data_IF_573442944746
#
_entry.id   IF_573442944746
#
_cell.length_a   1.000
_cell.length_b   1.000
_cell.length_c   1.000
_cell.angle_alpha   90.00
_cell.angle_beta   90.00
_cell.angle_gamma   90.00
#
_symmetry.space_group_name_H-M   'P 1'
#
loop_
_entity.id
_entity.type
_entity.pdbx_description
1 polymer ?
#
# COMPACT_ATOMS: atom_id res chain seq x y z
N UNK A 1 26.13 -12.04 5.61
CA UNK A 1 24.80 -11.91 5.58
C UNK A 1 24.87 -10.30 5.29
N UNK A 2 24.40 -9.94 4.02
CA UNK A 2 24.89 -8.29 3.83
C UNK A 2 23.79 -8.07 4.29
N UNK A 3 23.90 -7.16 5.18
CA UNK A 3 22.45 -6.14 5.39
C UNK A 3 22.10 -5.20 4.72
N UNK A 4 20.62 -5.29 3.51
CA UNK A 4 20.60 -4.62 2.81
C UNK A 4 20.22 -3.41 3.89
N UNK A 5 20.60 -1.97 3.71
CA UNK A 5 19.82 -0.76 4.26
C UNK A 5 19.55 -0.29 3.41
N UNK A 6 18.02 -0.24 2.86
CA UNK A 6 16.37 0.13 2.30
C UNK A 6 17.16 1.64 2.51
N UNK A 7 17.70 2.28 3.41
CA UNK A 7 17.84 3.94 3.49
C UNK A 7 19.00 4.17 2.69
N UNK A 8 20.06 3.41 1.86
CA UNK A 8 21.09 3.51 1.21
C UNK A 8 20.68 3.59 -0.42
N UNK A 9 19.76 3.43 -0.65
CA UNK A 9 19.52 2.96 -1.73
C UNK A 9 18.98 4.07 -2.60
N UNK A 10 19.69 5.21 -3.84
CA UNK A 10 19.00 5.79 -4.58
C UNK A 10 17.69 6.49 -4.51
N UNK A 11 17.00 5.27 -4.96
CA UNK A 11 15.30 5.51 -4.75
C UNK A 11 14.63 5.66 -3.88
N UNK A 12 15.28 5.46 -2.32
CA UNK A 12 14.68 6.06 -1.05
C UNK A 12 14.32 7.34 -0.74
N UNK A 13 12.88 7.87 -1.18
CA UNK A 13 12.22 9.39 -0.89
C UNK A 13 11.89 9.44 0.05
N UNK A 14 12.26 9.29 1.56
CA UNK A 14 12.01 9.20 2.67
C UNK A 14 10.54 8.40 3.19
N UNK A 15 10.14 9.21 4.28
CA UNK A 15 8.74 8.50 4.90
C UNK A 15 7.82 8.29 4.10
N UNK A 16 7.09 6.84 3.83
CA UNK A 16 6.39 6.46 2.98
C UNK A 16 4.42 7.67 3.42
N UNK A 17 4.09 8.43 2.38
CA UNK A 17 3.10 9.31 2.91
C UNK A 17 2.08 9.07 1.79
N UNK A 18 1.06 8.36 2.57
CA UNK A 18 -0.74 8.55 1.16
C UNK A 18 -1.40 9.83 1.91
N UNK A 19 -1.09 11.17 1.07
CA UNK A 19 -1.47 11.83 1.17
C UNK A 19 -3.14 11.71 1.09
N UNK A 20 -3.91 11.52 2.32
CA UNK A 20 -4.80 10.64 2.47
C UNK A 20 -6.45 11.26 1.90
N UNK A 21 -6.52 12.19 1.73
CA UNK A 21 -7.35 13.05 1.05
C UNK A 21 -7.39 12.25 -0.89
N UNK A 22 -6.33 12.68 -1.17
CA UNK A 22 -6.01 12.15 -2.48
C UNK A 22 -6.67 11.18 -2.77
N UNK A 23 -5.96 9.88 -2.02
CA UNK A 23 -6.43 8.36 -2.28
C UNK A 23 -7.73 8.16 -1.97
N UNK A 24 -8.38 9.00 -0.93
CA UNK A 24 -9.83 8.83 -0.71
C UNK A 24 -11.02 9.40 -1.79
N UNK A 25 -10.33 10.62 -2.45
CA UNK A 25 -10.68 11.11 -3.66
C UNK A 25 -10.56 10.40 -4.98
N UNK A 26 -9.69 10.29 -4.95
CA UNK A 26 -9.51 8.83 -6.14
C UNK A 26 -10.74 7.87 -5.82
N UNK A 27 -10.52 6.80 -4.70
CA UNK A 27 -11.44 5.70 -4.74
C UNK A 27 -12.71 6.32 -5.06
N UNK A 28 -12.94 7.69 -4.48
CA UNK A 28 -14.71 7.67 -4.84
C UNK A 28 -15.06 8.46 -6.27
N UNK A 29 -13.70 7.91 -7.27
CA UNK A 29 -13.92 8.40 -8.73
C UNK A 29 -14.35 6.72 -9.08
N UNK A 30 -13.52 5.70 -8.42
CA UNK A 30 -13.60 3.95 -8.57
C UNK A 30 -15.26 3.44 -8.56
N UNK A 31 -16.04 4.12 -7.98
CA UNK A 31 -17.00 3.74 -6.75
C UNK A 31 -18.41 3.31 -7.76
N UNK A 32 -18.14 3.65 -9.17
CA UNK A 32 -18.89 2.14 -10.10
C UNK A 32 -19.00 1.18 -10.26
N UNK A 33 -16.90 0.65 -10.51
CA UNK A 33 -16.86 -0.15 -10.66
C UNK A 33 -17.21 -1.20 -9.73
N UNK A 34 -17.42 -2.62 -10.00
CA UNK A 34 -17.84 -3.80 -9.31
C UNK A 34 -16.41 -4.29 -8.64
N UNK A 35 -16.05 -3.89 -7.31
CA UNK A 35 -15.47 -4.52 -6.52
C UNK A 35 -15.67 -6.40 -6.22
N UNK A 36 -14.50 -6.76 -7.02
CA UNK A 36 -14.07 -8.56 -6.86
C UNK A 36 -14.06 -8.46 -5.41
N UNK A 37 -14.76 -9.34 -4.55
CA UNK A 37 -13.64 -9.47 -3.21
C UNK A 37 -12.93 -10.75 -3.35
N UNK A 38 -11.23 -10.57 -2.49
CA UNK A 38 -10.18 -11.33 -2.98
C UNK A 38 -9.64 -11.51 -1.50
N UNK A 39 -9.78 -12.99 -1.21
CA UNK A 39 -8.82 -13.28 -0.09
C UNK A 39 -7.54 -13.20 0.27
N UNK A 40 -6.62 -13.00 0.77
CA UNK A 40 -5.35 -12.62 1.14
C UNK A 40 -4.92 -13.68 2.50
N UNK A 41 -4.29 -14.75 1.90
CA UNK A 41 -3.41 -15.13 2.93
C UNK A 41 -2.40 -14.24 4.03
N UNK A 42 -2.22 -14.12 4.87
CA UNK A 42 -1.51 -13.25 5.75
C UNK A 42 -1.20 -13.86 7.21
N UNK A 43 -0.07 -13.74 7.54
CA UNK A 43 -0.12 -14.04 9.36
C UNK A 43 -0.45 -12.79 9.66
N UNK A 44 -0.96 -12.77 11.49
CA UNK A 44 -1.63 -12.36 12.38
C UNK A 44 -0.44 -11.06 12.51
N UNK A 45 0.70 -11.22 12.65
CA UNK A 45 1.63 -10.07 13.01
C UNK A 45 1.35 -9.26 11.86
N UNK A 46 1.73 -9.55 10.48
CA UNK A 46 1.73 -8.55 9.54
C UNK A 46 0.46 -8.29 9.39
N UNK A 47 -0.98 -9.06 9.27
CA UNK A 47 -2.17 -8.03 9.59
C UNK A 47 -2.22 -6.64 10.78
N UNK A 48 -1.21 -7.06 11.99
CA UNK A 48 -1.50 -6.12 12.89
C UNK A 48 -0.96 -4.93 12.57
N UNK A 49 0.06 -5.22 11.73
CA UNK A 49 1.17 -4.21 11.16
C UNK A 49 0.50 -3.44 10.21
N UNK A 50 -0.16 -3.91 9.29
CA UNK A 50 -0.74 -3.25 7.99
C UNK A 50 -2.30 -2.58 8.72
N UNK A 51 -2.72 -2.87 9.64
CA UNK A 51 -3.79 -2.43 10.32
C UNK A 51 -3.10 -1.39 11.24
N UNK A 52 -2.71 -1.20 11.89
CA UNK A 52 -1.71 0.30 12.21
C UNK A 52 -1.39 0.85 11.18
N UNK A 53 -0.64 0.65 10.16
CA UNK A 53 -0.16 1.95 9.21
C UNK A 53 -1.74 2.48 8.71
N UNK A 54 -2.52 1.74 8.40
CA UNK A 54 -3.65 2.20 7.78
C UNK A 54 -4.21 3.49 8.96
N UNK A 55 -4.23 2.83 9.96
CA UNK A 55 -4.34 3.83 11.22
C UNK A 55 -3.96 5.20 11.10
N UNK A 56 -2.83 5.09 11.11
CA UNK A 56 -1.56 6.15 11.47
C UNK A 56 -1.32 6.81 9.88
N UNK A 57 -1.97 6.75 8.41
CA UNK A 57 -2.27 7.14 7.57
C UNK A 57 -3.51 7.94 7.38
N UNK A 58 -4.62 7.56 8.39
CA UNK A 58 -6.13 7.63 7.93
C UNK A 58 -6.76 7.25 6.99
N UNK A 59 -6.28 6.15 6.77
CA UNK A 59 -7.67 5.42 5.67
C UNK A 59 -7.49 3.70 5.81
N UNK A 60 -8.86 3.14 5.13
CA UNK A 60 -9.15 2.62 6.17
C UNK A 60 -8.29 0.80 5.50
N UNK A 61 -8.08 0.04 6.02
CA UNK A 61 -7.05 -0.98 5.65
C UNK A 61 -6.86 -1.34 4.48
N UNK A 62 -8.68 -1.75 4.15
CA UNK A 62 -8.68 -2.10 2.74
C UNK A 62 -7.98 -1.29 1.78
N UNK A 63 -8.56 0.67 1.80
CA UNK A 63 -7.94 1.22 0.93
C UNK A 63 -6.16 0.86 0.81
N UNK A 64 -5.68 1.13 1.88
CA UNK A 64 -4.12 0.63 1.90
C UNK A 64 -3.62 -1.10 1.47
N UNK A 65 -4.43 -1.96 1.67
CA UNK A 65 -4.15 -2.67 1.01
C UNK A 65 -4.31 -2.86 -0.59
N UNK A 66 -5.12 -1.92 -1.31
CA UNK A 66 -5.29 -1.76 -2.63
C UNK A 66 -4.33 -0.75 -3.17
N UNK A 67 -3.96 -0.02 -2.40
CA UNK A 67 -2.19 0.65 -3.31
C UNK A 67 -1.41 0.11 -3.11
N UNK A 68 -1.11 -1.06 -1.85
CA UNK A 68 -0.05 -1.54 -1.74
C UNK A 68 0.38 -2.57 -3.34
N UNK A 69 -1.02 -3.24 -3.34
CA UNK A 69 -1.19 -4.18 -4.56
C UNK A 69 -1.08 -3.50 -5.88
N UNK A 70 -1.81 -2.28 -6.11
CA UNK A 70 -1.44 -1.82 -7.72
C UNK A 70 -0.38 -1.63 -7.58
N UNK A 71 1.01 -0.77 -6.73
CA UNK A 71 1.88 0.00 -6.67
C UNK A 71 2.98 -1.00 -6.68
N UNK A 72 3.03 -2.37 -5.70
CA UNK A 72 3.65 -3.32 -6.43
C UNK A 72 3.69 -3.84 -7.61
N UNK A 73 2.23 -3.88 -8.51
CA UNK A 73 1.93 -4.31 -10.13
C UNK A 73 3.08 -3.65 -10.51
N UNK A 74 3.00 -2.14 -10.16
CA UNK A 74 3.54 -1.20 -11.24
C UNK A 74 4.75 -0.99 -11.22
N UNK A 75 5.78 -1.46 -10.22
CA UNK A 75 6.66 -1.68 -9.66
C UNK A 75 7.40 -2.62 -10.28
N UNK A 76 6.60 -3.89 -10.69
CA UNK A 76 7.42 -5.32 -11.21
C UNK A 76 6.96 -4.73 -12.67
N UNK A 77 6.50 -3.97 -13.18
CA UNK A 77 5.88 -3.30 -14.74
C UNK A 77 6.97 -2.63 -14.88
N UNK A 78 7.95 -1.68 -14.14
CA UNK A 78 8.88 -0.91 -13.76
C UNK A 78 10.23 -1.70 -14.11
N UNK A 79 10.37 -2.40 -13.34
CA UNK A 79 11.69 -3.69 -13.52
C UNK A 79 11.64 -4.42 -14.20
N UNK A 80 11.41 -4.55 -15.14
CA UNK A 80 10.55 -5.76 -16.53
C UNK A 80 11.05 -5.17 -17.77
#
# INVERSE_FOLDING_TARGET
MTRWRVKSSPTYKGPFDLAPEHVLAAMRRYKTAKKKPTSVALDERTLKELKALATHQGIPYQVLMRVFILRGIESMKQAS
#
